data_IF_838366251306
#
_entry.id   IF_838366251306
#
_cell.length_a   1.000
_cell.length_b   1.000
_cell.length_c   1.000
_cell.angle_alpha   90.00
_cell.angle_beta   90.00
_cell.angle_gamma   90.00
#
_symmetry.space_group_name_H-M   'P 1'
#
loop_
_entity.id
_entity.type
_entity.pdbx_description
1 polymer ?
#
# COMPACT_ATOMS: atom_id res chain seq x y z
N UNK A 1 44.75 -14.33 -20.33
CA UNK A 1 45.11 -13.54 -19.60
C UNK A 1 44.06 -13.37 -18.48
N UNK A 2 44.18 -13.48 -17.42
CA UNK A 2 43.31 -13.50 -16.39
C UNK A 2 44.05 -13.03 -15.04
N UNK A 3 43.80 -12.20 -14.20
CA UNK A 3 44.37 -11.03 -13.36
C UNK A 3 43.46 -12.38 -12.18
N UNK A 4 44.18 -12.64 -11.15
CA UNK A 4 43.44 -13.22 -9.93
C UNK A 4 43.66 -11.99 -8.84
N UNK A 5 42.07 -11.41 -8.45
CA UNK A 5 42.03 -10.42 -7.67
C UNK A 5 42.64 -11.28 -5.80
N UNK A 6 43.17 -11.26 -5.10
CA UNK A 6 43.07 -11.59 -4.01
C UNK A 6 42.51 -10.32 -3.00
N UNK A 7 41.45 -11.15 -1.91
CA UNK A 7 41.21 -10.04 -1.17
C UNK A 7 41.20 -10.23 0.14
N UNK A 8 42.80 -9.99 0.75
CA UNK A 8 42.90 -9.65 2.37
C UNK A 8 42.60 -8.43 2.76
N UNK A 9 41.83 -7.98 4.02
CA UNK A 9 41.84 -6.96 4.65
C UNK A 9 40.14 -6.49 5.38
N UNK A 10 40.11 -6.75 6.45
CA UNK A 10 39.45 -6.26 7.78
C UNK A 10 37.82 -6.42 7.83
N UNK A 11 37.64 -7.33 8.65
CA UNK A 11 36.47 -7.15 9.02
C UNK A 11 37.00 -7.59 10.61
N UNK A 12 36.30 -6.35 11.54
CA UNK A 12 36.70 -6.91 12.71
C UNK A 12 34.90 -6.59 13.59
N UNK A 13 34.85 -7.86 14.62
CA UNK A 13 34.41 -7.63 15.77
C UNK A 13 32.42 -7.06 15.23
N UNK A 14 31.47 -7.99 15.78
CA UNK A 14 30.66 -8.03 16.48
C UNK A 14 29.46 -9.47 16.77
N UNK A 15 30.20 -9.69 17.96
CA UNK A 15 28.86 -10.73 18.88
C UNK A 15 28.94 -11.74 18.12
N UNK A 16 29.56 -12.86 18.66
CA UNK A 16 28.88 -14.73 18.28
C UNK A 16 27.70 -14.64 19.38
N UNK A 17 27.14 -14.85 18.60
CA UNK A 17 25.96 -15.14 19.57
C UNK A 17 25.61 -16.97 19.06
N UNK A 18 26.48 -17.55 20.24
CA UNK A 18 26.29 -18.94 20.48
C UNK A 18 26.22 -20.22 19.48
N UNK A 19 27.31 -20.59 19.28
CA UNK A 19 27.20 -22.12 18.57
C UNK A 19 26.62 -23.27 19.20
N UNK A 20 25.40 -23.92 18.52
CA UNK A 20 24.83 -25.48 19.60
C UNK A 20 25.88 -25.80 19.64
N UNK A 21 26.20 -26.94 20.82
CA UNK A 21 26.63 -27.94 21.33
C UNK A 21 25.64 -29.01 21.83
N UNK A 22 26.19 -29.94 21.04
CA UNK A 22 25.18 -31.11 21.45
C UNK A 22 25.27 -31.56 23.40
N UNK A 23 25.41 -31.36 24.03
CA UNK A 23 25.16 -31.66 25.26
C UNK A 23 24.36 -30.44 26.46
N UNK A 24 23.13 -29.91 25.43
CA UNK A 24 22.54 -29.01 26.26
C UNK A 24 20.90 -29.12 26.68
N UNK A 25 20.47 -30.74 26.63
CA UNK A 25 19.66 -31.24 26.97
C UNK A 25 18.62 -30.93 27.99
N UNK A 26 19.66 -31.04 29.18
CA UNK A 26 19.19 -30.88 30.43
C UNK A 26 18.62 -29.41 30.75
N UNK A 27 18.73 -28.43 30.27
CA UNK A 27 18.38 -26.87 30.53
C UNK A 27 16.91 -26.50 30.00
N UNK A 28 16.15 -27.15 29.54
CA UNK A 28 14.77 -26.87 29.39
C UNK A 28 14.33 -26.24 30.57
N UNK A 29 14.12 -25.46 31.35
CA UNK A 29 13.43 -24.97 32.86
C UNK A 29 12.46 -25.62 32.71
N UNK A 30 11.88 -26.10 33.30
CA UNK A 30 10.34 -26.35 33.52
C UNK A 30 10.15 -25.28 34.71
N UNK A 31 8.71 -24.79 34.03
CA UNK A 31 8.60 -23.74 35.36
C UNK A 31 6.96 -24.43 35.50
N UNK A 32 6.80 -24.22 37.36
CA UNK A 32 5.30 -24.32 37.50
C UNK A 32 4.53 -23.64 37.08
N UNK A 33 3.39 -23.56 36.51
CA UNK A 33 1.74 -23.03 36.56
C UNK A 33 1.44 -22.36 37.59
N UNK A 34 1.37 -21.20 37.66
CA UNK A 34 0.67 -20.28 38.60
C UNK A 34 -0.55 -20.95 38.90
N UNK A 35 -1.70 -21.13 38.15
CA UNK A 35 -3.06 -21.29 38.03
C UNK A 35 -3.55 -23.11 38.12
N UNK A 36 -2.30 -23.84 38.13
CA UNK A 36 -2.87 -25.27 38.54
C UNK A 36 -1.58 -26.20 39.29
N UNK A 37 -0.37 -25.30 39.47
CA UNK A 37 1.03 -26.03 39.54
C UNK A 37 1.36 -27.39 39.04
N UNK A 38 0.80 -27.34 37.88
CA UNK A 38 1.28 -27.95 36.73
C UNK A 38 3.03 -28.33 36.27
N UNK A 39 3.97 -28.62 36.35
CA UNK A 39 4.88 -28.23 35.29
C UNK A 39 4.72 -28.56 33.71
N UNK A 40 5.75 -27.46 33.31
CA UNK A 40 5.64 -27.10 31.75
C UNK A 40 6.81 -26.67 31.27
N UNK A 41 6.69 -27.01 29.93
CA UNK A 41 7.89 -26.64 29.28
C UNK A 41 7.27 -25.30 28.47
N UNK A 42 8.30 -24.07 28.56
CA UNK A 42 8.24 -23.03 27.55
C UNK A 42 9.29 -21.93 27.40
N UNK A 43 8.96 -21.34 26.78
CA UNK A 43 10.08 -20.14 26.27
C UNK A 43 9.93 -18.99 27.32
N UNK A 44 11.00 -18.58 28.18
CA UNK A 44 10.88 -17.94 29.53
C UNK A 44 9.79 -16.95 29.84
N UNK A 45 8.57 -16.34 29.39
CA UNK A 45 7.80 -15.27 29.49
C UNK A 45 6.31 -15.95 30.08
N UNK A 46 5.90 -16.91 30.54
CA UNK A 46 4.76 -17.55 30.63
C UNK A 46 4.73 -17.95 32.03
N UNK A 47 3.34 -17.75 33.21
CA UNK A 47 3.50 -18.25 34.10
C UNK A 47 2.42 -18.91 34.16
N UNK A 48 1.25 -19.09 33.39
CA UNK A 48 0.68 -20.17 33.22
C UNK A 48 0.58 -21.47 31.97
N UNK A 49 0.43 -22.91 32.09
CA UNK A 49 0.36 -23.74 31.27
C UNK A 49 -0.56 -23.49 30.64
N UNK A 50 -0.53 -24.25 29.43
CA UNK A 50 -1.22 -24.11 28.09
C UNK A 50 -2.53 -24.19 28.46
N UNK A 51 -3.15 -25.31 29.04
CA UNK A 51 -4.67 -25.30 29.72
C UNK A 51 -5.18 -24.23 30.74
N UNK A 52 -4.28 -23.51 31.54
CA UNK A 52 -4.86 -22.52 32.45
C UNK A 52 -4.69 -20.89 31.86
N UNK A 53 -3.72 -20.94 30.89
CA UNK A 53 -3.74 -19.53 30.00
C UNK A 53 -5.20 -20.22 29.08
N UNK A 54 -5.36 -20.96 28.48
CA UNK A 54 -6.90 -21.19 27.49
C UNK A 54 -7.84 -21.00 28.79
N UNK A 55 -8.42 -21.54 30.00
CA UNK A 55 -9.17 -20.91 30.88
C UNK A 55 -9.18 -19.78 31.04
N UNK A 56 -8.24 -19.12 31.43
CA UNK A 56 -7.73 -17.68 31.70
C UNK A 56 -8.36 -16.98 30.73
N UNK A 57 -8.25 -17.30 29.05
CA UNK A 57 -8.61 -16.39 27.96
C UNK A 57 -10.54 -16.95 27.73
N UNK A 58 -10.79 -18.24 28.42
CA UNK A 58 -11.73 -18.55 28.41
C UNK A 58 -13.05 -17.88 29.14
N UNK A 59 -12.42 -17.47 30.62
CA UNK A 59 -13.25 -17.38 31.68
C UNK A 59 -13.16 -15.25 31.56
N UNK A 60 -12.82 -15.20 30.41
CA UNK A 60 -13.03 -13.63 30.34
C UNK A 60 -14.28 -13.49 29.41
N UNK A 61 -15.00 -12.67 30.48
CA UNK A 61 -16.25 -11.63 29.57
C UNK A 61 -15.95 -12.25 28.23
N UNK A 62 -17.13 -12.46 27.75
CA UNK A 62 -17.16 -12.18 26.03
C UNK A 62 -17.38 -10.67 25.97
N UNK A 63 -16.90 -10.72 24.55
CA UNK A 63 -17.77 -9.22 23.74
C UNK A 63 -19.13 -9.14 23.87
N UNK A 64 -19.58 -7.76 23.88
CA UNK A 64 -21.69 -8.20 24.19
C UNK A 64 -22.04 -8.96 22.87
N UNK A 65 -20.95 -9.06 21.78
CA UNK A 65 -21.69 -9.82 21.00
C UNK A 65 -21.42 -11.01 20.68
N UNK A 66 -21.05 -11.81 22.07
CA UNK A 66 -20.45 -13.12 22.25
C UNK A 66 -18.81 -13.33 22.04
N UNK A 67 -18.55 -12.72 21.40
CA UNK A 67 -16.78 -13.03 20.61
C UNK A 67 -15.87 -12.99 21.79
N UNK A 68 -15.09 -13.60 21.72
CA UNK A 68 -13.95 -13.43 22.64
C UNK A 68 -13.16 -11.96 22.29
N UNK A 69 -12.72 -11.44 23.40
CA UNK A 69 -11.63 -10.47 23.63
C UNK A 69 -10.32 -10.43 24.50
N UNK A 70 -9.44 -9.76 23.89
CA UNK A 70 -8.43 -9.63 24.33
C UNK A 70 -8.06 -9.38 25.91
N UNK A 71 -7.68 -9.49 26.98
CA UNK A 71 -7.25 -9.81 28.52
C UNK A 71 -7.60 -7.76 28.62
N UNK A 72 -6.91 -6.74 27.28
CA UNK A 72 -6.99 -5.39 28.02
C UNK A 72 -8.24 -4.65 26.97
N UNK A 73 -8.86 -5.25 26.16
CA UNK A 73 -9.57 -4.65 25.17
C UNK A 73 -11.19 -4.77 25.45
N UNK A 74 -11.66 -3.38 26.01
CA UNK A 74 -13.47 -3.74 26.41
C UNK A 74 -14.22 -4.56 25.49
N UNK A 75 -13.83 -4.68 24.00
CA UNK A 75 -14.72 -4.80 22.79
C UNK A 75 -13.51 -6.43 22.33
N UNK A 76 -14.39 -6.91 21.36
CA UNK A 76 -13.45 -7.79 20.56
C UNK A 76 -13.13 -7.20 19.30
N UNK A 77 -12.25 -7.88 18.48
CA UNK A 77 -11.57 -6.72 17.24
C UNK A 77 -12.97 -6.55 16.39
N UNK A 78 -13.81 -7.41 16.29
CA UNK A 78 -15.11 -7.40 15.25
C UNK A 78 -15.84 -6.06 15.80
N UNK A 79 -16.64 -6.06 17.03
CA UNK A 79 -17.02 -5.42 17.70
C UNK A 79 -16.69 -3.99 17.95
N UNK A 80 -14.74 -4.01 17.84
CA UNK A 80 -14.41 -2.40 18.17
C UNK A 80 -13.93 -1.78 16.89
N UNK A 81 -14.18 -2.95 15.79
CA UNK A 81 -14.49 -1.78 14.12
C UNK A 81 -15.83 -1.52 13.72
N UNK A 82 -17.07 -1.83 14.73
CA UNK A 82 -18.19 -1.46 14.12
C UNK A 82 -18.73 -2.69 13.25
N UNK A 83 -19.87 -2.78 12.69
CA UNK A 83 -20.65 -2.96 11.97
C UNK A 83 -19.96 -2.62 10.68
N UNK A 84 -19.50 -3.49 9.07
CA UNK A 84 -19.08 -2.98 7.90
C UNK A 84 -20.45 -2.37 7.61
N UNK A 85 -20.51 -0.33 7.15
CA UNK A 85 -21.47 -0.16 6.68
C UNK A 85 -21.76 -0.85 5.36
N UNK A 86 -23.17 -0.93 5.39
CA UNK A 86 -23.64 -1.58 3.73
C UNK A 86 -23.51 -0.16 2.72
N UNK A 87 -22.77 -0.07 2.11
CA UNK A 87 -22.64 0.55 1.10
C UNK A 87 -22.42 0.34 -0.32
N UNK A 88 -22.92 0.65 -1.39
CA UNK A 88 -22.86 0.60 -2.73
C UNK A 88 -21.48 -0.27 -3.17
N UNK A 89 -21.34 -1.43 -3.45
CA UNK A 89 -19.91 -1.67 -4.81
C UNK A 89 -19.93 -0.54 -5.72
N UNK A 90 -18.50 -0.03 -5.59
CA UNK A 90 -17.53 1.28 -6.29
C UNK A 90 -18.23 -0.02 -7.60
N UNK A 91 -18.35 0.86 -8.78
CA UNK A 91 -18.40 1.00 -10.33
C UNK A 91 -16.80 0.74 -10.71
N UNK A 92 -17.14 0.34 -11.77
CA UNK A 92 -15.71 0.16 -12.40
C UNK A 92 -14.54 1.14 -12.38
N UNK A 93 -14.70 1.55 -12.76
CA UNK A 93 -14.06 3.22 -12.82
C UNK A 93 -13.38 3.96 -11.45
N UNK A 94 -14.37 3.86 -10.35
CA UNK A 94 -14.24 4.31 -8.87
C UNK A 94 -13.06 3.06 -8.72
N UNK A 95 -13.40 2.32 -8.85
CA UNK A 95 -12.77 0.82 -8.63
C UNK A 95 -11.07 0.81 -9.28
N UNK A 96 -11.45 1.36 -10.39
CA UNK A 96 -9.87 1.86 -11.33
C UNK A 96 -8.90 3.09 -10.70
N UNK A 97 -10.17 3.94 -10.04
CA UNK A 97 -9.44 4.81 -9.59
C UNK A 97 -8.52 4.52 -8.06
N UNK A 98 -9.33 3.64 -7.25
CA UNK A 98 -8.95 3.39 -6.20
C UNK A 98 -7.39 2.75 -6.47
N UNK A 99 -7.49 1.84 -7.16
CA UNK A 99 -6.51 1.18 -7.32
C UNK A 99 -5.25 1.73 -8.06
N UNK A 100 -5.36 2.91 -9.00
CA UNK A 100 -4.83 3.89 -9.15
C UNK A 100 -3.65 4.72 -8.27
N UNK A 101 -4.65 5.13 -7.54
CA UNK A 101 -4.19 5.76 -6.28
C UNK A 101 -3.14 5.12 -5.35
N UNK A 102 -3.78 3.78 -5.30
CA UNK A 102 -3.11 2.93 -4.49
C UNK A 102 -1.58 2.05 -5.27
N UNK A 103 -1.54 2.05 -6.72
CA UNK A 103 -0.01 1.88 -7.84
C UNK A 103 0.89 2.84 -6.86
N UNK A 104 0.54 4.05 -7.07
CA UNK A 104 1.43 4.86 -6.48
C UNK A 104 1.77 5.28 -4.94
N UNK A 105 0.71 5.75 -4.41
CA UNK A 105 1.34 5.59 -2.37
C UNK A 105 0.49 4.69 -1.95
N UNK A 106 0.35 3.79 -2.11
CA UNK A 106 -0.36 2.44 -1.70
C UNK A 106 1.16 1.82 -0.76
N UNK A 107 0.92 0.98 0.49
CA UNK A 107 2.09 0.42 0.79
C UNK A 107 1.34 -0.82 1.18
N UNK A 108 1.45 -2.28 0.57
CA UNK A 108 0.99 -3.37 1.52
C UNK A 108 2.15 -4.06 2.34
N UNK A 109 1.50 -3.99 3.56
CA UNK A 109 2.63 -4.44 4.85
C UNK A 109 2.15 -5.66 5.63
N UNK A 110 2.84 -6.81 5.53
CA UNK A 110 2.73 -7.97 6.44
C UNK A 110 2.83 -7.60 7.60
N UNK A 111 2.17 -8.57 8.60
CA UNK A 111 2.79 -8.39 9.61
C UNK A 111 2.65 -9.65 10.49
N UNK A 112 4.16 -9.92 11.35
CA UNK A 112 4.59 -10.59 11.91
C UNK A 112 3.45 -11.81 12.83
N UNK A 113 2.46 -11.60 13.40
CA UNK A 113 1.61 -11.90 13.94
C UNK A 113 0.40 -12.08 13.05
N UNK A 114 0.45 -12.62 12.11
CA UNK A 114 -0.90 -12.67 11.04
C UNK A 114 -1.61 -11.46 10.70
N UNK A 115 -2.44 -11.95 9.59
CA UNK A 115 -2.47 -10.40 8.64
C UNK A 115 -2.08 -9.12 8.18
N UNK A 116 -2.67 -8.25 7.40
CA UNK A 116 -1.83 -7.29 6.89
C UNK A 116 -2.20 -6.01 7.09
N UNK A 117 -1.72 -5.22 6.57
CA UNK A 117 -2.38 -3.75 6.08
C UNK A 117 -2.23 -3.13 4.66
N UNK A 118 -2.85 -2.63 4.37
CA UNK A 118 -2.94 -1.61 3.20
C UNK A 118 -3.08 -0.18 3.97
N UNK A 119 -2.17 1.01 3.68
CA UNK A 119 -2.03 1.88 3.54
C UNK A 119 -1.68 2.80 2.33
N UNK A 120 -2.65 4.14 2.53
CA UNK A 120 -2.02 4.78 1.52
C UNK A 120 -1.88 6.39 2.81
N UNK A 121 -0.59 6.95 2.59
CA UNK A 121 -0.16 8.42 3.13
C UNK A 121 0.42 9.40 1.96
N UNK A 122 -0.50 10.71 2.44
CA UNK A 122 -0.32 12.00 1.47
C UNK A 122 -0.64 13.42 2.22
N UNK A 123 -0.42 14.23 1.92
CA UNK A 123 -0.60 15.61 1.79
C UNK A 123 -2.24 15.94 2.00
N UNK A 124 -2.53 15.72 0.80
CA UNK A 124 -3.78 15.75 0.61
C UNK A 124 -5.25 15.60 0.91
N UNK A 125 -5.98 16.14 2.47
CA UNK A 125 -6.87 15.20 3.34
C UNK A 125 -8.07 15.02 2.26
N UNK A 126 -8.63 15.69 1.11
CA UNK A 126 -9.66 15.17 0.31
C UNK A 126 -9.67 14.49 -0.13
N UNK A 127 -8.14 13.90 -0.88
CA UNK A 127 -7.78 12.65 -1.82
C UNK A 127 -8.06 11.39 -0.85
N UNK A 128 -7.74 11.68 0.49
CA UNK A 128 -7.41 10.52 1.73
C UNK A 128 -9.22 10.23 2.32
N UNK A 129 -9.74 11.57 1.95
CA UNK A 129 -11.22 11.10 2.71
C UNK A 129 -12.36 10.92 1.28
N UNK A 130 -11.76 11.19 0.29
CA UNK A 130 -12.85 10.52 -1.41
C UNK A 130 -12.17 9.01 -1.23
N UNK A 131 -10.86 8.46 -1.15
CA UNK A 131 -10.71 7.20 -1.04
C UNK A 131 -11.59 6.59 0.09
N UNK A 132 -11.18 7.05 1.24
CA UNK A 132 -12.35 6.26 2.07
C UNK A 132 -13.77 6.42 1.74
N UNK A 133 -14.53 7.23 1.12
CA UNK A 133 -16.05 7.12 0.81
C UNK A 133 -16.27 6.45 -0.59
N UNK A 134 -15.15 6.10 -1.14
CA UNK A 134 -15.45 5.07 -1.99
C UNK A 134 -15.36 3.79 -1.93
N UNK A 135 -14.48 3.23 -0.57
CA UNK A 135 -14.43 2.06 -0.36
C UNK A 135 -16.07 1.51 0.27
N UNK A 136 -15.87 -0.23 0.36
CA UNK A 136 -17.39 -0.45 0.93
C UNK A 136 -17.38 -0.60 2.19
N UNK A 137 -16.34 -0.31 3.11
CA UNK A 137 -15.89 -0.33 4.85
C UNK A 137 -15.83 0.96 5.12
N UNK A 138 -15.78 1.55 6.32
CA UNK A 138 -14.66 2.41 6.76
C UNK A 138 -13.28 2.17 7.38
N UNK A 139 -12.35 2.47 6.27
CA UNK A 139 -11.23 2.68 6.77
C UNK A 139 -11.14 3.34 7.83
N UNK A 140 -10.10 3.47 8.38
CA UNK A 140 -9.26 4.49 9.59
C UNK A 140 -8.55 5.06 8.83
N UNK A 141 -8.79 6.07 8.91
CA UNK A 141 -8.29 7.97 8.63
C UNK A 141 -7.70 8.13 9.80
N UNK A 142 -6.49 9.09 10.30
CA UNK A 142 -6.01 9.65 10.72
C UNK A 142 -4.70 10.71 10.50
N UNK A 143 -4.70 11.04 11.35
CA UNK A 143 -3.48 12.51 10.69
C UNK A 143 -2.21 11.98 11.17
N UNK A 144 -1.10 12.60 10.26
CA UNK A 144 0.56 12.08 10.92
C UNK A 144 1.44 13.07 11.57
N UNK A 145 1.64 13.31 12.31
CA UNK A 145 2.24 14.19 13.21
C UNK A 145 3.86 13.90 12.05
N UNK A 146 4.50 14.71 11.99
CA UNK A 146 5.95 14.26 11.05
C UNK A 146 6.53 14.44 12.30
N UNK A 147 7.70 13.77 12.24
CA UNK A 147 8.83 13.77 13.35
C UNK A 147 10.02 15.26 13.06
N UNK A 148 9.48 15.93 12.09
CA UNK A 148 10.85 17.39 11.58
C UNK A 148 9.71 18.26 11.30
N UNK A 149 9.60 19.56 12.43
CA UNK A 149 8.53 20.82 12.17
C UNK A 149 8.26 21.41 11.06
N UNK A 150 9.43 20.94 9.93
CA UNK A 150 9.25 21.85 8.60
C UNK A 150 8.53 20.79 7.45
N UNK A 151 7.77 19.54 8.20
CA UNK A 151 7.89 18.74 6.89
C UNK A 151 5.90 19.07 7.03
N UNK A 152 5.31 19.09 5.73
CA UNK A 152 4.12 19.55 5.94
C UNK A 152 3.22 18.04 6.43
N UNK A 153 1.87 18.44 7.20
CA UNK A 153 1.14 17.41 7.71
C UNK A 153 0.56 16.46 6.75
N UNK A 154 0.85 15.09 7.33
CA UNK A 154 -0.24 14.31 6.20
C UNK A 154 -1.40 13.41 6.55
N UNK A 155 -2.05 12.91 6.17
CA UNK A 155 -3.12 12.00 6.49
C UNK A 155 -2.47 10.58 5.92
N UNK A 156 -3.15 9.58 6.83
CA UNK A 156 -3.00 7.91 6.40
C UNK A 156 -4.21 7.23 6.68
N UNK A 157 -4.82 6.49 5.70
CA UNK A 157 -5.68 5.94 5.64
C UNK A 157 -4.99 4.26 6.31
N UNK A 158 -6.06 3.77 6.82
CA UNK A 158 -5.29 2.12 6.72
C UNK A 158 -6.25 1.13 6.61
N UNK A 159 -6.54 0.21 5.93
CA UNK A 159 -7.52 -1.29 5.43
C UNK A 159 -6.83 -2.29 6.59
N UNK A 160 -6.89 -2.79 7.21
CA UNK A 160 -6.67 -3.88 8.55
C UNK A 160 -7.54 -4.87 8.53
N UNK A 161 -8.84 -4.53 8.59
CA UNK A 161 -9.66 -5.33 9.10
C UNK A 161 -9.60 -7.03 7.65
N UNK A 162 -9.80 -8.17 8.25
CA UNK A 162 -9.36 -9.06 7.16
C UNK A 162 -10.28 -9.24 6.19
N UNK A 163 -11.44 -8.90 6.33
CA UNK A 163 -12.47 -9.00 5.59
C UNK A 163 -12.55 -7.88 3.87
N UNK A 164 -12.20 -6.88 4.67
CA UNK A 164 -12.06 -5.50 3.90
C UNK A 164 -10.97 -5.36 3.22
N UNK A 165 -9.63 -6.35 3.71
CA UNK A 165 -8.64 -6.49 2.83
C UNK A 165 -8.40 -7.33 1.97
N UNK A 166 -9.28 -8.56 2.27
CA UNK A 166 -9.55 -9.04 1.56
C UNK A 166 -10.16 -9.06 0.06
N UNK A 167 -11.72 -8.48 0.51
CA UNK A 167 -12.55 -7.48 -1.07
C UNK A 167 -11.11 -6.90 -1.15
N UNK A 168 -10.66 -6.05 -0.50
CA UNK A 168 -9.99 -4.73 -1.45
C UNK A 168 -8.60 -5.35 -2.21
N UNK A 169 -7.91 -6.33 -1.56
CA UNK A 169 -7.02 -6.96 -2.22
C UNK A 169 -7.36 -7.51 -3.38
N UNK A 170 -8.85 -8.54 -3.71
CA UNK A 170 -9.27 -9.29 -4.73
C UNK A 170 -10.03 -8.46 -5.80
N UNK A 171 -10.27 -6.78 -5.64
CA UNK A 171 -11.15 -6.18 -6.32
C UNK A 171 -9.73 -5.10 -7.28
N UNK A 172 -9.07 -5.02 -6.18
CA UNK A 172 -7.98 -3.92 -7.11
C UNK A 172 -6.55 -4.63 -7.46
N UNK A 173 -6.33 -6.29 -7.10
CA UNK A 173 -5.46 -7.18 -7.44
C UNK A 173 -5.10 -7.34 -9.11
N UNK A 174 -6.20 -7.60 -9.91
CA UNK A 174 -6.26 -7.70 -11.14
C UNK A 174 -6.12 -6.46 -12.10
N UNK A 175 -6.12 -4.84 -11.53
CA UNK A 175 -5.64 -3.49 -12.17
C UNK A 175 -4.59 -3.29 -11.76
N UNK A 176 -3.32 -3.95 -10.84
CA UNK A 176 -2.24 -3.72 -9.91
C UNK A 176 -1.29 -4.10 -10.88
N UNK A 177 0.25 -3.22 -11.08
CA UNK A 177 1.42 -3.77 -11.61
C UNK A 177 1.64 -5.36 -11.13
N UNK A 178 1.98 -5.64 -11.80
CA UNK A 178 3.11 -6.84 -11.18
C UNK A 178 4.35 -6.53 -10.19
N UNK A 179 4.71 -5.97 -9.61
CA UNK A 179 5.12 -5.82 -8.49
C UNK A 179 4.54 -5.74 -7.45
N UNK A 180 3.06 -4.81 -7.15
CA UNK A 180 2.39 -4.49 -6.54
C UNK A 180 1.00 -5.49 -6.05
N UNK A 181 0.76 -6.06 -7.42
CA UNK A 181 0.29 -7.46 -7.35
C UNK A 181 1.14 -8.16 -6.27
N UNK A 182 2.40 -8.42 -6.85
CA UNK A 182 2.80 -9.90 -5.84
C UNK A 182 3.00 -9.37 -4.46
N UNK A 183 2.88 -8.19 -4.06
CA UNK A 183 3.02 -7.67 -2.39
C UNK A 183 1.76 -7.30 -2.25
N UNK A 184 0.53 -7.57 -2.80
CA UNK A 184 -1.26 -7.61 -2.39
C UNK A 184 -1.25 -8.84 -1.96
N UNK A 185 -0.75 -10.13 -3.14
CA UNK A 185 -0.92 -11.48 -2.60
C UNK A 185 0.04 -11.73 -1.79
N UNK A 186 1.20 -11.11 -1.55
CA UNK A 186 1.84 -11.43 0.04
C UNK A 186 1.28 -11.22 1.05
N UNK A 187 0.25 -10.19 0.66
CA UNK A 187 -0.65 -9.36 1.77
C UNK A 187 -1.44 -10.82 2.48
N UNK A 188 -2.19 -11.46 1.62
CA UNK A 188 -3.24 -12.33 2.06
C UNK A 188 -3.06 -14.09 1.98
N UNK A 189 -2.05 -13.99 1.18
CA UNK A 189 -1.50 -15.62 1.36
C UNK A 189 -1.40 -16.08 2.94
N UNK A 190 -0.79 -15.28 3.95
CA UNK A 190 -0.96 -16.24 5.28
C UNK A 190 -2.38 -16.14 5.92
N UNK A 191 -3.46 -15.80 4.91
CA UNK A 191 -5.17 -15.84 5.60
C UNK A 191 -5.82 -16.93 5.81
N UNK A 192 -6.29 -17.72 6.59
CA UNK A 192 -7.16 -18.76 6.43
C UNK A 192 -8.07 -19.18 5.44
N UNK A 193 -7.88 -19.91 4.59
CA UNK A 193 -8.20 -19.97 3.12
C UNK A 193 -7.69 -18.11 2.44
N UNK A 194 -7.11 -18.10 1.75
CA UNK A 194 -6.25 -17.20 1.03
C UNK A 194 -7.05 -16.83 -0.27
N UNK A 195 -7.30 -15.91 -0.71
CA UNK A 195 -8.25 -15.73 -1.80
C UNK A 195 -7.80 -16.03 -3.12
N UNK A 196 -8.39 -16.71 -3.67
CA UNK A 196 -7.83 -16.97 -5.36
C UNK A 196 -8.20 -15.70 -5.68
N UNK A 197 -6.69 -14.94 -6.26
CA UNK A 197 -6.79 -13.54 -7.27
C UNK A 197 -6.65 -14.09 -8.31
N UNK A 198 -7.44 -12.92 -9.08
CA UNK A 198 -7.82 -13.03 -10.79
C UNK A 198 -6.34 -12.63 -11.26
N UNK A 199 -6.39 -13.19 -12.77
CA UNK A 199 -5.26 -12.78 -13.42
C UNK A 199 -4.90 -11.32 -13.68
N UNK A 200 -3.89 -10.88 -13.64
CA UNK A 200 -3.48 -9.92 -14.46
C UNK A 200 -4.71 -9.56 -15.89
N UNK A 201 -5.60 -8.63 -15.37
CA UNK A 201 -6.62 -8.40 -16.79
C UNK A 201 -6.32 -6.54 -16.69
N UNK A 202 -5.92 -6.40 -18.23
CA UNK A 202 -5.90 -5.03 -18.08
C UNK A 202 -5.86 -4.21 -19.66
N UNK A 203 -7.96 -4.42 -19.65
CA UNK A 203 -8.34 -4.62 -21.24
C UNK A 203 -8.38 -2.98 -21.52
N UNK A 204 -7.89 -1.85 -20.64
CA UNK A 204 -8.32 -0.61 -20.58
C UNK A 204 -7.62 0.39 -21.81
N UNK A 205 -8.47 0.81 -22.74
CA UNK A 205 -7.55 2.08 -23.02
C UNK A 205 -7.91 3.77 -22.63
N UNK A 206 -7.46 4.57 -23.06
CA UNK A 206 -7.91 5.99 -22.34
C UNK A 206 -9.00 6.63 -23.02
N UNK A 207 -9.96 6.17 -23.85
CA UNK A 207 -11.42 5.87 -23.98
C UNK A 207 -12.13 5.40 -22.92
N UNK A 208 -11.74 4.59 -22.40
CA UNK A 208 -12.69 3.51 -21.55
C UNK A 208 -12.54 4.41 -20.17
N UNK A 209 -13.62 4.69 -19.32
CA UNK A 209 -13.87 5.20 -18.59
C UNK A 209 -13.20 4.57 -17.21
N UNK A 210 -12.64 3.86 -17.19
CA UNK A 210 -11.88 2.71 -16.04
C UNK A 210 -10.28 2.89 -16.39
N UNK A 211 -9.63 3.03 -17.99
CA UNK A 211 -8.54 3.48 -18.01
C UNK A 211 -8.25 4.84 -17.87
N UNK A 212 -9.12 6.04 -17.82
CA UNK A 212 -8.95 7.13 -17.43
C UNK A 212 -8.98 7.26 -16.14
N UNK A 213 -9.81 6.84 -15.41
CA UNK A 213 -10.12 6.58 -13.57
C UNK A 213 -8.51 5.73 -13.23
N UNK A 214 -8.43 4.98 -13.47
CA UNK A 214 -6.82 4.65 -13.05
C UNK A 214 -5.85 5.77 -13.61
N UNK A 215 -5.58 6.18 -14.60
CA UNK A 215 -4.51 6.91 -14.92
C UNK A 215 -4.77 8.10 -13.89
N UNK A 216 -5.98 8.73 -13.50
CA UNK A 216 -6.33 9.83 -12.67
C UNK A 216 -6.20 9.69 -11.32
N UNK A 217 -6.53 8.53 -10.50
CA UNK A 217 -5.82 8.05 -9.28
C UNK A 217 -4.46 7.91 -9.13
N UNK A 218 -3.59 7.46 -9.66
CA UNK A 218 -1.82 7.65 -10.59
C UNK A 218 -1.57 8.72 -10.15
N UNK A 219 -1.78 9.62 -10.85
CA UNK A 219 -1.61 11.23 -10.99
C UNK A 219 -2.34 12.22 -9.97
N UNK A 220 -3.41 11.60 -9.03
CA UNK A 220 -3.70 12.19 -7.98
C UNK A 220 -2.42 11.71 -7.06
N UNK A 221 -2.02 10.61 -6.64
CA UNK A 221 -1.20 10.07 -5.82
C UNK A 221 0.54 11.09 -6.39
N UNK A 222 0.72 10.48 -7.68
CA UNK A 222 2.55 10.59 -7.62
C UNK A 222 2.76 11.86 -8.88
N UNK A 223 1.37 12.47 -9.09
CA UNK A 223 1.38 13.64 -10.58
C UNK A 223 1.93 14.71 -10.06
N UNK A 224 2.77 15.37 -11.15
CA UNK A 224 2.69 16.95 -10.86
C UNK A 224 2.22 17.56 -12.31
N UNK A 225 1.16 18.22 -12.39
CA UNK A 225 0.84 18.89 -13.51
C UNK A 225 1.09 20.32 -13.62
N UNK A 226 1.82 21.17 -14.32
CA UNK A 226 2.04 22.87 -14.81
C UNK A 226 2.70 22.51 -15.86
N UNK A 227 2.70 23.88 -16.38
CA UNK A 227 3.25 24.41 -17.55
C UNK A 227 4.60 23.80 -17.86
N UNK A 228 4.88 23.15 -19.22
CA UNK A 228 3.85 22.84 -20.61
C UNK A 228 3.43 21.39 -20.33
N UNK A 229 3.97 20.33 -18.94
CA UNK A 229 3.79 19.33 -19.35
C UNK A 229 3.14 18.61 -18.00
N UNK A 230 2.63 17.31 -18.21
CA UNK A 230 2.16 16.51 -16.69
C UNK A 230 3.73 15.53 -16.35
N UNK A 231 4.32 14.96 -15.39
CA UNK A 231 4.82 14.37 -14.81
C UNK A 231 4.44 13.54 -13.95
N UNK A 232 4.56 12.09 -13.68
CA UNK A 232 4.52 11.07 -12.78
C UNK A 232 5.85 10.41 -12.44
N UNK A 233 6.17 10.96 -11.42
CA UNK A 233 7.71 9.73 -10.74
C UNK A 233 7.35 8.50 -10.32
N UNK A 234 7.57 7.39 -10.34
CA UNK A 234 7.72 6.25 -9.37
C UNK A 234 9.11 5.13 -9.63
N UNK A 235 8.86 4.02 -8.80
CA UNK A 235 10.35 3.23 -8.47
C UNK A 235 9.61 2.56 -9.66
N UNK A 236 8.50 1.96 -10.15
CA UNK A 236 7.88 0.81 -10.47
C UNK A 236 7.87 1.48 -12.33
N UNK A 237 8.85 0.81 -13.07
CA UNK A 237 8.81 1.52 -14.04
C UNK A 237 7.35 0.90 -15.12
N UNK A 238 6.75 -0.25 -14.80
CA UNK A 238 5.99 -1.28 -15.51
C UNK A 238 4.95 -0.04 -14.98
N UNK A 239 4.59 0.32 -14.50
CA UNK A 239 3.47 1.55 -13.65
C UNK A 239 3.40 2.69 -14.93
N UNK A 240 4.70 3.07 -15.38
CA UNK A 240 5.04 3.87 -16.55
C UNK A 240 4.66 3.66 -17.88
N UNK A 241 5.23 2.39 -18.07
CA UNK A 241 4.83 2.14 -18.82
C UNK A 241 3.59 1.91 -19.64
N UNK A 242 2.67 1.36 -18.59
CA UNK A 242 1.41 1.46 -18.75
C UNK A 242 0.61 2.42 -18.86
N UNK A 243 1.08 3.80 -18.26
CA UNK A 243 1.21 5.55 -17.99
C UNK A 243 0.70 5.62 -19.23
N UNK A 244 2.06 5.64 -20.39
CA UNK A 244 2.47 5.71 -21.32
C UNK A 244 1.87 5.08 -22.61
N UNK A 245 1.42 3.99 -22.41
CA UNK A 245 0.82 3.18 -23.16
C UNK A 245 -0.79 3.58 -23.54
N UNK A 246 -1.75 3.98 -22.21
CA UNK A 246 -2.67 4.36 -21.80
C UNK A 246 -3.00 6.08 -23.11
N UNK A 247 -1.86 6.96 -22.35
CA UNK A 247 -1.37 8.15 -23.25
C UNK A 247 -1.04 8.15 -24.49
N UNK A 248 -1.15 7.19 -25.04
CA UNK A 248 -0.73 6.86 -26.49
C UNK A 248 1.11 7.68 -26.75
N UNK A 249 1.78 7.85 -25.88
CA UNK A 249 3.14 8.14 -25.61
C UNK A 249 3.48 8.44 -24.60
N UNK A 250 4.25 9.84 -24.60
CA UNK A 250 5.30 9.96 -23.46
C UNK A 250 6.69 9.77 -23.40
N UNK A 251 7.66 10.47 -22.79
CA UNK A 251 8.75 10.33 -22.39
C UNK A 251 9.39 9.66 -20.55
N UNK A 252 9.53 8.63 -21.24
CA UNK A 252 10.55 7.62 -19.86
C UNK A 252 11.32 8.06 -19.84
N UNK A 253 12.39 8.68 -18.48
CA UNK A 253 13.40 8.70 -18.43
C UNK A 253 13.97 8.03 -16.99
N UNK A 254 15.15 8.17 -16.66
CA UNK A 254 15.56 7.58 -14.80
C UNK A 254 15.72 9.02 -14.62
N UNK A 255 14.70 9.62 -13.48
CA UNK A 255 15.76 10.11 -12.13
C UNK A 255 16.34 10.05 -11.35
N UNK A 256 17.18 11.38 -11.60
CA UNK A 256 18.34 12.15 -10.46
C UNK A 256 18.22 10.83 -9.32
N UNK A 257 19.00 10.20 -9.00
CA UNK A 257 18.93 9.09 -7.93
C UNK A 257 19.70 10.45 -6.52
N UNK A 258 19.04 10.20 -5.28
CA UNK A 258 18.97 10.66 -3.97
C UNK A 258 20.31 10.17 -3.87
N UNK A 259 20.30 9.21 -2.73
CA UNK A 259 20.90 8.62 -2.21
C UNK A 259 21.44 6.95 -2.58
N UNK A 260 22.51 6.55 -2.96
CA UNK A 260 23.08 5.31 -3.06
C UNK A 260 22.34 4.33 -2.82
N UNK A 261 21.33 4.18 -1.42
CA UNK A 261 20.56 2.86 -0.68
C UNK A 261 19.12 3.41 -1.14
N UNK A 262 18.69 4.50 -2.02
CA UNK A 262 17.20 4.47 -2.96
C UNK A 262 17.08 3.59 -3.56
N UNK A 263 16.27 2.94 -3.85
CA UNK A 263 15.73 2.58 -5.36
C UNK A 263 15.86 3.42 -6.50
N UNK A 264 15.99 3.10 -7.63
CA UNK A 264 15.83 3.90 -8.79
C UNK A 264 14.68 4.61 -8.88
N UNK A 265 14.38 5.48 -9.69
CA UNK A 265 13.00 5.89 -9.87
C UNK A 265 13.25 6.41 -11.28
N UNK A 266 12.39 6.50 -11.96
CA UNK A 266 11.67 6.71 -13.03
C UNK A 266 10.52 7.94 -13.36
N UNK A 267 10.51 8.55 -14.33
CA UNK A 267 9.59 9.79 -14.79
C UNK A 267 9.32 9.57 -15.96
N UNK A 268 8.36 9.49 -16.21
CA UNK A 268 7.34 9.85 -17.34
C UNK A 268 6.77 10.87 -17.45
N UNK A 269 7.03 11.61 -18.66
CA UNK A 269 6.76 13.22 -19.12
C UNK A 269 5.53 13.08 -19.86
N UNK A 270 4.59 13.88 -20.25
CA UNK A 270 3.95 14.07 -21.20
C UNK A 270 3.47 15.73 -21.50
N UNK A 271 4.24 15.85 -22.93
CA UNK A 271 4.40 17.22 -23.20
C UNK A 271 4.07 17.87 -24.82
N UNK A 272 3.69 16.90 -25.48
CA UNK A 272 3.31 16.67 -27.22
C UNK A 272 2.14 17.48 -26.96
N UNK A 273 1.66 18.33 -27.13
CA UNK A 273 0.01 18.92 -27.28
C UNK A 273 -0.80 17.92 -27.67
N UNK A 274 -0.80 17.53 -29.09
CA UNK A 274 -1.41 16.29 -29.34
C UNK A 274 -2.03 14.93 -28.57
N UNK A 275 -0.83 14.48 -27.62
CA UNK A 275 -1.41 13.55 -26.52
C UNK A 275 -1.78 14.33 -25.11
N UNK A 276 -0.94 15.61 -24.90
CA UNK A 276 -1.51 16.26 -23.52
C UNK A 276 -3.25 16.03 -23.33
N UNK A 277 -3.29 17.06 -24.19
CA UNK A 277 -4.36 18.24 -23.84
C UNK A 277 -5.89 16.98 -24.20
N UNK A 278 -5.78 15.78 -25.12
CA UNK A 278 -6.58 14.81 -24.77
C UNK A 278 -6.63 13.79 -23.79
N UNK A 279 -5.33 13.90 -23.42
CA UNK A 279 -5.32 12.95 -21.67
C UNK A 279 -5.70 13.81 -20.91
N UNK A 280 -5.31 14.95 -20.61
CA UNK A 280 -6.31 15.83 -19.79
C UNK A 280 -7.40 15.91 -19.30
N UNK A 281 -7.86 15.71 -20.71
CA UNK A 281 -9.48 15.77 -20.74
C UNK A 281 -10.14 14.89 -20.33
N UNK A 282 -9.87 13.85 -20.85
CA UNK A 282 -10.10 12.39 -20.28
C UNK A 282 -10.00 11.83 -19.22
N UNK A 283 -9.03 12.38 -18.52
CA UNK A 283 -8.53 12.31 -16.71
C UNK A 283 -9.18 12.96 -16.05
N UNK A 284 -9.58 14.22 -16.70
CA UNK A 284 -10.40 15.49 -15.51
C UNK A 284 -11.47 15.51 -14.72
N UNK A 285 -12.58 14.49 -15.44
CA UNK A 285 -14.00 14.37 -14.85
C UNK A 285 -13.71 13.35 -13.42
N UNK A 286 -12.63 12.97 -13.00
CA UNK A 286 -11.82 11.89 -11.93
C UNK A 286 -10.81 12.50 -11.28
N UNK A 287 -10.28 13.50 -11.98
CA UNK A 287 -9.73 14.48 -10.74
C UNK A 287 -10.46 15.19 -9.97
N UNK A 288 -9.58 15.04 -8.65
CA UNK A 288 -10.21 16.25 -7.46
C UNK A 288 -9.80 17.48 -7.72
N UNK A 289 -10.83 18.54 -6.94
CA UNK A 289 -10.55 20.39 -7.17
C UNK A 289 -9.57 20.74 -7.44
N UNK A 290 -8.24 20.16 -6.72
CA UNK A 290 -6.80 20.70 -6.71
C UNK A 290 -6.61 20.87 -7.95
N UNK A 291 -6.67 19.46 -8.23
CA UNK A 291 -5.54 18.54 -9.80
C UNK A 291 -6.73 19.23 -11.05
N UNK A 292 -7.67 19.52 -11.16
CA UNK A 292 -8.67 19.98 -11.82
C UNK A 292 -8.33 21.53 -12.19
N UNK A 293 -8.08 21.78 -11.00
CA UNK A 293 -7.17 23.20 -11.31
C UNK A 293 -6.44 23.64 -12.00
N UNK A 294 -5.58 22.86 -11.70
CA UNK A 294 -4.21 22.68 -12.31
C UNK A 294 -4.14 21.90 -13.99
N UNK A 295 -4.93 21.50 -14.33
CA UNK A 295 -4.98 20.52 -15.19
C UNK A 295 -5.89 22.41 -16.32
N UNK A 296 -7.14 22.93 -16.09
CA UNK A 296 -7.53 23.96 -16.32
C UNK A 296 -6.72 25.38 -16.30
N UNK A 297 -5.85 25.26 -15.52
CA UNK A 297 -4.43 26.48 -15.80
C UNK A 297 -3.91 25.68 -16.67
N UNK A 298 -3.20 24.39 -17.07
CA UNK A 298 -2.63 24.15 -18.28
C UNK A 298 -3.30 23.87 -19.20
N UNK A 299 -4.51 23.62 -19.28
CA UNK A 299 -5.27 24.15 -20.77
C UNK A 299 -5.52 25.69 -21.10
N UNK A 300 -5.63 26.22 -20.31
CA UNK A 300 -5.91 28.25 -20.53
C UNK A 300 -4.66 28.24 -20.81
N UNK A 301 -3.24 28.57 -20.77
CA UNK A 301 -2.14 28.85 -21.31
C UNK A 301 -2.20 28.47 -22.79
N UNK A 302 -2.27 29.40 -23.08
CA UNK A 302 -2.13 29.94 -24.64
C UNK A 302 -0.56 30.12 -24.54
N UNK A 303 0.24 28.60 -24.81
CA UNK A 303 1.48 28.68 -25.16
C UNK A 303 2.31 29.58 -26.08
N UNK A 304 2.34 30.77 -26.53
CA UNK A 304 2.82 31.63 -27.25
C UNK A 304 4.01 30.53 -28.10
N UNK A 305 3.92 30.38 -29.28
CA UNK A 305 4.99 29.66 -30.18
C UNK A 305 4.76 28.33 -30.31
N UNK A 306 3.41 27.92 -29.86
CA UNK A 306 2.98 26.46 -30.04
C UNK A 306 2.14 26.44 -31.14
N UNK A 307 1.93 27.46 -32.21
CA UNK A 307 1.03 27.75 -33.55
C UNK A 307 0.83 26.17 -33.83
N UNK A 308 0.29 25.72 -34.34
CA UNK A 308 0.05 24.15 -35.02
C UNK A 308 0.89 24.29 -36.12
N UNK A 309 2.37 23.62 -35.90
CA UNK A 309 2.93 23.43 -37.29
C UNK A 309 1.93 22.93 -38.27
N UNK A 310 2.01 23.43 -39.31
CA UNK A 310 1.86 23.45 -40.76
C UNK A 310 2.42 21.65 -41.21
N UNK A 311 1.32 20.80 -41.24
CA UNK A 311 2.14 19.79 -41.63
C UNK A 311 3.25 19.13 -42.24
#
# INVERSE_FOLDING_TARGET
>A
MLYPLSYEGMVQAKGTCCAYSDSMVDSIGTRVCDGCSRRFIRTSRHRLCSACEYRRQQAKAPCSCGSPKSLKAKQCRSCAYGSTPIVDEPDQARLAWIAGLIEGEGTFVRRRSGGGVVRVQMTDLDVIETLAEHLPFAPRVRPYTPKVDHHKPSWILTVQRRDDLFWLVTKICPLLSARRREAATLLVSNFTNPPTLPSPSWPYTLSDPAGAAWAAGLVEGEGWIGPPYLEVTSTDLDVLERLAQLAGGGSITAAKRGKENHRPAHRWQLYRKGLLLPFLDAIRPWMLSRRTIAVDRLVSVRVPGLEPGVP
#
